data_IF_394648087778
#
_entry.id   IF_394648087778
#
_cell.length_a   1.000
_cell.length_b   1.000
_cell.length_c   1.000
_cell.angle_alpha   90.00
_cell.angle_beta   90.00
_cell.angle_gamma   90.00
#
_symmetry.space_group_name_H-M   'P 1'
#
loop_
_entity.id
_entity.type
_entity.pdbx_description
1 polymer ?
#
# COMPACT_ATOMS: atom_id res chain seq x y z
N UNK A 1 -6.40 -8.94 -3.92
CA UNK A 1 -6.13 -9.10 -2.64
C UNK A 1 -4.94 -9.24 -2.29
N UNK A 2 -3.57 -8.48 -1.87
CA UNK A 2 -2.17 -8.79 -1.85
C UNK A 2 -1.84 -8.49 -0.51
N UNK A 3 -0.92 -9.49 0.09
CA UNK A 3 -0.64 -9.91 1.30
C UNK A 3 0.85 -8.90 1.13
N UNK A 4 0.81 -8.40 2.12
CA UNK A 4 1.88 -7.34 2.60
C UNK A 4 2.64 -7.86 3.44
N UNK A 5 4.15 -8.24 3.89
CA UNK A 5 4.50 -9.06 4.66
C UNK A 5 5.65 -8.38 5.09
N UNK A 6 6.15 -8.55 6.47
CA UNK A 6 7.80 -8.53 6.70
C UNK A 6 7.97 -6.76 6.58
N UNK A 7 8.73 -6.86 5.57
CA UNK A 7 9.94 -5.42 5.21
C UNK A 7 9.24 -4.82 3.97
N UNK A 8 8.53 -3.80 3.43
CA UNK A 8 8.81 -2.89 2.80
C UNK A 8 9.25 -2.01 1.97
N UNK A 9 10.53 -2.45 1.82
CA UNK A 9 11.70 -0.99 2.07
C UNK A 9 12.40 -1.09 0.20
N UNK A 10 13.40 -0.37 0.17
CA UNK A 10 14.52 -0.04 -1.10
C UNK A 10 14.48 -0.96 -2.17
N UNK A 11 14.67 -2.82 -1.46
CA UNK A 11 14.86 -4.03 -1.97
C UNK A 11 13.63 -4.56 -2.25
N UNK A 12 12.04 -4.38 -2.20
CA UNK A 12 11.13 -5.15 -1.83
C UNK A 12 9.82 -4.28 -2.76
N UNK A 13 10.51 -3.05 -2.18
CA UNK A 13 9.24 -1.95 -2.93
C UNK A 13 8.99 -2.67 -4.47
N UNK A 14 10.25 -2.70 -5.11
CA UNK A 14 10.15 -2.72 -6.87
C UNK A 14 9.42 -4.40 -6.73
N UNK A 15 9.64 -5.31 -6.14
CA UNK A 15 8.59 -6.38 -6.50
C UNK A 15 6.78 -6.18 -6.57
N UNK A 16 6.39 -5.36 -5.06
CA UNK A 16 5.51 -5.29 -4.89
C UNK A 16 4.80 -4.32 -6.10
N UNK A 17 5.82 -3.19 -6.71
CA UNK A 17 5.48 -2.63 -8.06
C UNK A 17 4.97 -3.48 -9.07
N UNK A 18 5.82 -4.08 -9.32
CA UNK A 18 5.49 -5.26 -10.47
C UNK A 18 4.42 -5.93 -10.29
N UNK A 19 4.32 -6.58 -9.03
CA UNK A 19 3.21 -7.24 -8.76
C UNK A 19 1.91 -6.62 -8.93
N UNK A 20 1.72 -5.43 -8.82
CA UNK A 20 0.64 -4.73 -8.94
C UNK A 20 0.32 -4.33 -10.35
N UNK A 21 1.60 -3.43 -11.23
CA UNK A 21 1.30 -3.35 -12.15
C UNK A 21 0.76 -4.18 -12.95
N UNK A 22 1.06 -5.66 -12.84
CA UNK A 22 0.46 -6.99 -13.58
C UNK A 22 -0.94 -6.81 -13.34
N UNK A 23 -1.37 -6.34 -12.28
CA UNK A 23 -3.37 -6.81 -12.26
C UNK A 23 -3.66 -5.27 -11.80
N UNK A 24 -3.23 -4.27 -11.79
CA UNK A 24 -3.87 -3.18 -11.07
C UNK A 24 -4.89 -2.38 -12.63
N UNK A 25 -4.54 -2.67 -13.71
CA UNK A 25 -5.54 -2.38 -14.94
C UNK A 25 -6.50 -2.94 -15.11
N UNK A 26 -6.56 -4.12 -14.81
CA UNK A 26 -7.91 -4.58 -14.23
C UNK A 26 -8.74 -4.96 -13.30
N UNK A 27 -8.87 -4.34 -12.29
CA UNK A 27 -8.99 -3.98 -10.84
C UNK A 27 -10.04 -3.18 -10.74
N UNK A 28 -11.15 -3.28 -9.93
CA UNK A 28 -11.96 -2.41 -9.93
C UNK A 28 -11.77 -1.95 -7.96
N UNK A 29 -11.23 -2.88 -7.19
CA UNK A 29 -11.26 -2.59 -5.98
C UNK A 29 -9.59 -3.80 -5.72
N UNK A 30 -9.27 -2.77 -4.95
CA UNK A 30 -7.45 -3.17 -4.56
C UNK A 30 -7.69 -3.32 -2.99
N UNK A 31 -7.15 -4.44 -2.45
CA UNK A 31 -6.84 -4.81 -1.10
C UNK A 31 -5.60 -4.87 -0.74
N UNK A 32 -5.15 -4.22 -0.05
CA UNK A 32 -3.90 -4.75 0.72
C UNK A 32 -3.56 -5.27 1.68
N UNK A 33 -3.74 -6.41 2.20
CA UNK A 33 -3.40 -6.95 3.94
C UNK A 33 -2.24 -6.45 4.12
N UNK A 34 -2.26 -5.94 4.89
CA UNK A 34 -0.74 -5.55 5.65
C UNK A 34 -0.74 -6.15 6.92
N UNK A 35 -1.45 -7.05 7.31
CA UNK A 35 -1.37 -7.88 8.97
C UNK A 35 0.36 -8.12 9.50
N UNK A 36 0.54 -8.76 8.40
CA UNK A 36 2.25 -9.31 8.86
C UNK A 36 3.59 -8.09 8.58
N UNK A 37 3.43 -7.00 8.20
CA UNK A 37 4.11 -5.89 7.61
C UNK A 37 4.67 -5.31 8.68
N UNK A 38 5.76 -5.19 8.94
CA UNK A 38 6.50 -4.96 10.50
C UNK A 38 7.27 -3.69 10.03
N UNK A 39 7.67 -3.11 8.49
CA UNK A 39 8.49 -1.78 8.50
C UNK A 39 7.98 -1.62 6.39
N UNK A 40 8.06 -0.40 6.65
CA UNK A 40 7.81 0.36 5.39
C UNK A 40 8.62 1.81 5.12
N UNK A 41 9.14 1.42 4.20
CA UNK A 41 10.18 2.80 4.02
C UNK A 41 9.59 3.68 2.76
N UNK A 42 9.90 5.18 2.70
CA UNK A 42 9.58 6.07 1.74
C UNK A 42 9.61 5.34 0.28
N UNK A 43 10.44 4.08 -0.03
CA UNK A 43 10.33 3.63 -1.10
C UNK A 43 8.95 2.83 -1.37
N UNK A 44 8.45 2.34 0.05
CA UNK A 44 7.12 1.50 -0.26
C UNK A 44 6.13 2.15 0.19
N UNK A 45 6.19 3.21 0.90
CA UNK A 45 5.37 4.36 0.47
C UNK A 45 4.40 5.07 -0.77
N UNK A 46 5.78 4.80 -1.57
CA UNK A 46 5.56 5.47 -3.16
C UNK A 46 4.87 4.60 -3.75
N UNK A 47 5.10 3.67 -3.87
CA UNK A 47 4.18 1.95 -4.56
C UNK A 47 2.77 1.93 -3.78
N UNK A 48 2.38 2.14 -2.63
CA UNK A 48 1.33 2.41 -1.94
C UNK A 48 0.11 3.50 -2.66
N UNK A 49 1.61 5.54 -2.54
CA UNK A 49 1.05 6.54 -3.17
C UNK A 49 0.47 6.24 -4.99
N UNK A 50 1.25 5.72 -5.40
CA UNK A 50 1.27 5.18 -6.84
C UNK A 50 -0.09 4.30 -7.06
N UNK A 51 -0.22 3.14 -6.52
CA UNK A 51 -1.43 2.67 -6.57
C UNK A 51 -2.74 3.39 -6.32
N UNK A 52 -2.87 3.64 -5.26
CA UNK A 52 -4.22 4.89 -4.69
C UNK A 52 -4.21 5.64 -5.91
N UNK A 53 -3.38 6.80 -6.03
CA UNK A 53 -3.26 7.08 -7.42
C UNK A 53 -3.95 7.13 -8.82
N UNK A 54 -3.82 5.71 -9.15
CA UNK A 54 -4.54 4.47 -10.07
C UNK A 54 -5.58 4.26 -9.75
N UNK A 55 -6.06 3.95 -8.53
CA UNK A 55 -7.75 3.32 -7.90
C UNK A 55 -8.12 4.70 -8.15
N UNK A 56 -7.81 5.69 -7.19
CA UNK A 56 -8.82 7.03 -7.75
C UNK A 56 -9.63 7.27 -8.72
N UNK A 57 -8.90 6.91 -10.05
CA UNK A 57 -9.71 7.13 -11.31
C UNK A 57 -10.45 6.12 -12.04
N UNK A 58 -10.65 4.77 -11.24
CA UNK A 58 -11.27 3.87 -11.80
C UNK A 58 -11.86 3.32 -10.98
N UNK A 59 -11.43 3.24 -9.40
CA UNK A 59 -12.40 2.32 -8.56
C UNK A 59 -11.86 2.49 -6.96
N UNK A 60 -11.78 1.52 -6.48
CA UNK A 60 -11.36 1.99 -5.04
C UNK A 60 -10.38 0.77 -4.24
N UNK A 61 -9.73 1.46 -3.07
CA UNK A 61 -8.49 0.81 -2.84
C UNK A 61 -8.21 0.73 -1.33
N UNK A 62 -8.21 0.25 -0.48
CA UNK A 62 -8.24 0.01 1.02
C UNK A 62 -7.19 -0.76 1.65
N UNK A 63 -6.53 -0.58 2.59
CA UNK A 63 -5.60 -0.86 3.58
C UNK A 63 -5.87 -1.74 4.93
N UNK A 64 -6.09 -2.94 5.19
CA UNK A 64 -6.47 -3.86 6.03
C UNK A 64 -5.44 -4.21 6.92
N UNK A 65 -5.36 -4.60 8.40
CA UNK A 65 -4.67 -5.15 9.00
C UNK A 65 -3.20 -3.96 9.26
N UNK A 66 -3.34 -2.92 9.37
CA UNK A 66 -2.05 -2.14 9.48
C UNK A 66 -2.12 -2.09 11.39
N UNK A 67 -0.68 -2.23 11.53
CA UNK A 67 -0.48 -2.15 12.95
C UNK A 67 0.11 -0.42 13.66
N UNK A 68 0.16 -0.28 14.89
CA UNK A 68 -0.14 0.87 15.04
C UNK A 68 1.55 1.83 14.79
N UNK A 69 2.68 1.35 14.42
CA UNK A 69 3.87 1.55 13.95
C UNK A 69 3.61 1.83 12.73
N UNK A 70 3.32 1.21 12.09
CA UNK A 70 3.11 2.09 10.37
C UNK A 70 2.03 2.84 10.38
N UNK A 71 1.13 2.65 11.10
CA UNK A 71 -0.44 3.68 11.28
C UNK A 71 0.40 5.02 11.44
N UNK A 72 2.07 4.94 12.57
CA UNK A 72 2.50 6.27 12.79
C UNK A 72 2.74 6.63 11.61
N UNK A 73 3.75 5.65 11.12
CA UNK A 73 4.32 6.21 9.81
C UNK A 73 3.24 7.05 8.40
N UNK A 74 2.37 6.31 8.40
CA UNK A 74 1.06 7.64 7.83
C UNK A 74 0.77 8.59 8.63
N UNK A 75 0.19 8.54 9.42
CA UNK A 75 0.34 9.68 10.12
C UNK A 75 1.62 10.65 9.91
N UNK A 76 2.53 10.32 10.27
CA UNK A 76 3.83 12.14 9.95
C UNK A 76 3.84 11.79 8.29
N UNK A 77 3.66 11.07 7.41
CA UNK A 77 3.78 11.67 6.52
C UNK A 77 2.36 11.88 5.35
N UNK A 78 1.35 11.94 6.52
CA UNK A 78 0.01 12.83 5.66
C UNK A 78 -0.86 11.65 5.01
N UNK A 79 -0.12 10.44 5.36
CA UNK A 79 -1.06 9.41 4.30
C UNK A 79 -2.59 8.99 4.56
N UNK A 80 -2.53 9.48 5.86
CA UNK A 80 -3.77 8.97 6.52
C UNK A 80 -4.73 9.74 5.70
N UNK A 81 -4.90 11.02 5.39
CA UNK A 81 -5.40 11.83 4.62
C UNK A 81 -5.76 11.36 3.13
N UNK A 82 -5.12 10.58 2.81
CA UNK A 82 -4.83 9.83 1.31
C UNK A 82 -6.00 8.93 0.68
N UNK A 83 -5.27 7.85 1.90
CA UNK A 83 -5.26 6.32 2.06
C UNK A 83 -6.83 5.96 2.90
N UNK A 84 -7.64 5.10 2.51
CA UNK A 84 -8.70 4.64 3.16
C UNK A 84 -8.00 3.36 3.94
N UNK A 85 -7.81 3.21 5.12
CA UNK A 85 -7.65 2.43 6.40
C UNK A 85 -8.30 1.78 6.76
N UNK A 86 -8.69 0.16 6.91
CA UNK A 86 -9.74 -0.38 7.52
C UNK A 86 -8.77 -1.07 8.94
#
# INVERSE_FOLDING_TARGET
KIVVAGRLDTQTAPELEKEIDGIIANLKELVFDMTGLEYISSAGLRVILKAQKIMNTKGSMKLTGVNDSIMEVFDITGFLDILTIE
#
